data_IF_832244418113
#
_entry.id   IF_832244418113
#
_cell.length_a   1.000
_cell.length_b   1.000
_cell.length_c   1.000
_cell.angle_alpha   90.00
_cell.angle_beta   90.00
_cell.angle_gamma   90.00
#
_symmetry.space_group_name_H-M   'P 1'
#
loop_
_entity.id
_entity.type
_entity.pdbx_description
1 polymer ?
#
# COMPACT_ATOMS: atom_id res chain seq x y z
N UNK A 1 5.16 -3.23 -34.29
CA UNK A 1 3.68 -3.59 -33.21
C UNK A 1 4.23 -4.45 -32.20
N UNK A 2 3.95 -3.56 -31.16
CA UNK A 2 4.43 -3.48 -29.76
C UNK A 2 5.48 -4.02 -29.00
N UNK A 3 5.98 -3.26 -28.00
CA UNK A 3 5.49 -2.95 -26.42
C UNK A 3 5.33 -1.74 -26.45
N UNK A 4 3.62 -1.27 -25.99
CA UNK A 4 3.83 -0.67 -25.00
C UNK A 4 3.53 -0.75 -23.71
N UNK A 5 4.53 -0.72 -22.82
CA UNK A 5 4.45 -0.93 -21.42
C UNK A 5 4.18 0.57 -20.79
N UNK A 6 2.78 0.48 -20.29
CA UNK A 6 2.57 1.35 -19.37
C UNK A 6 3.66 1.96 -18.36
N UNK A 7 3.79 3.18 -18.72
CA UNK A 7 4.00 4.05 -18.27
C UNK A 7 4.04 4.43 -16.14
N UNK A 8 3.02 3.67 -15.92
CA UNK A 8 3.15 3.96 -14.39
C UNK A 8 4.21 3.59 -13.42
N UNK A 9 4.68 2.44 -13.76
CA UNK A 9 5.94 2.08 -12.57
C UNK A 9 7.01 2.52 -12.61
N UNK A 10 7.12 3.08 -11.34
CA UNK A 10 8.27 3.03 -10.45
C UNK A 10 8.12 4.06 -9.28
N UNK A 11 7.80 4.26 -8.22
CA UNK A 11 8.65 4.21 -7.14
C UNK A 11 8.09 3.77 -5.61
N UNK A 12 7.96 2.68 -5.42
CA UNK A 12 7.41 2.45 -4.24
C UNK A 12 8.68 1.40 -3.38
N UNK A 13 9.64 1.79 -3.15
CA UNK A 13 11.04 1.42 -2.41
C UNK A 13 11.75 2.02 -2.19
N UNK A 14 11.59 2.49 -0.89
CA UNK A 14 12.56 2.98 0.25
C UNK A 14 12.34 2.47 1.24
N UNK A 15 13.54 1.21 1.38
CA UNK A 15 14.14 0.85 2.31
C UNK A 15 14.24 -0.70 2.41
N UNK A 16 15.91 -1.25 2.44
CA UNK A 16 16.51 -1.68 1.85
C UNK A 16 17.79 -2.29 1.46
N UNK A 17 18.47 -2.09 2.10
CA UNK A 17 20.25 -2.30 1.65
C UNK A 17 20.20 -3.69 1.31
N UNK A 18 20.65 -3.90 0.57
CA UNK A 18 21.74 -5.42 -0.06
C UNK A 18 22.89 -5.00 -1.06
N UNK A 19 23.64 -4.93 0.01
CA UNK A 19 25.48 -5.38 -1.25
C UNK A 19 25.46 -6.08 -2.00
N UNK A 20 26.82 -5.84 -3.16
CA UNK A 20 26.78 -6.64 -4.52
C UNK A 20 27.51 -8.32 -4.21
N UNK A 21 27.59 -9.32 -4.87
CA UNK A 21 27.70 -10.63 -4.56
C UNK A 21 28.25 -10.77 -6.16
N UNK A 22 28.85 -11.09 -6.52
CA UNK A 22 29.57 -11.10 -7.65
C UNK A 22 29.19 -13.23 -7.96
N UNK A 23 28.21 -13.05 -9.17
CA UNK A 23 28.72 -14.21 -9.91
C UNK A 23 29.06 -14.43 -11.42
N UNK A 24 30.35 -14.55 -12.21
CA UNK A 24 29.75 -14.92 -13.63
C UNK A 24 29.75 -16.26 -13.67
N UNK A 25 29.30 -16.52 -14.85
CA UNK A 25 29.92 -16.79 -16.09
C UNK A 25 28.73 -17.50 -17.16
N UNK A 26 29.44 -17.15 -18.57
CA UNK A 26 29.12 -18.04 -19.80
C UNK A 26 27.91 -17.92 -20.21
N UNK A 27 27.80 -18.22 -21.75
CA UNK A 27 28.92 -18.74 -22.69
C UNK A 27 28.20 -17.67 -23.93
N UNK A 28 29.38 -17.47 -24.91
CA UNK A 28 29.04 -16.91 -25.97
C UNK A 28 29.34 -18.10 -27.44
N UNK A 29 29.14 -17.44 -28.61
CA UNK A 29 29.43 -18.47 -30.04
C UNK A 29 28.80 -17.63 -30.98
N UNK A 30 29.74 -16.96 -31.92
CA UNK A 30 30.76 -17.24 -32.51
C UNK A 30 30.98 -15.81 -32.98
N UNK A 31 32.67 -16.01 -33.49
CA UNK A 31 33.59 -15.18 -34.09
C UNK A 31 33.22 -15.15 -35.76
N UNK A 32 33.13 -14.06 -36.70
CA UNK A 32 34.05 -14.19 -38.22
C UNK A 32 34.75 -12.94 -38.22
N UNK A 33 35.72 -13.23 -39.31
CA UNK A 33 36.53 -13.03 -39.11
C UNK A 33 36.73 -11.18 -40.06
N UNK A 34 37.32 -9.98 -39.72
CA UNK A 34 37.85 -9.24 -40.31
C UNK A 34 39.22 -8.94 -41.23
N UNK A 35 39.60 -8.42 -42.09
CA UNK A 35 40.73 -7.95 -42.81
C UNK A 35 40.81 -6.22 -42.13
N UNK A 36 41.93 -5.59 -41.70
CA UNK A 36 42.42 -4.72 -41.57
C UNK A 36 42.60 -3.53 -42.37
N UNK A 37 42.31 -2.69 -42.50
CA UNK A 37 42.71 -0.96 -42.77
C UNK A 37 43.56 -1.32 -44.39
N UNK A 38 43.16 0.24 -45.39
CA UNK A 38 43.57 1.04 -45.67
C UNK A 38 43.04 2.48 -45.75
N UNK A 39 43.91 3.24 -45.97
CA UNK A 39 43.18 4.65 -45.57
C UNK A 39 42.37 5.42 -46.76
N UNK A 40 41.81 6.52 -46.59
CA UNK A 40 41.82 8.01 -46.95
C UNK A 40 40.20 7.73 -47.46
N UNK A 41 39.10 8.65 -47.56
CA UNK A 41 39.18 10.36 -47.65
C UNK A 41 37.36 10.17 -47.30
N UNK A 42 37.71 11.93 -46.51
CA UNK A 42 36.62 12.36 -46.44
C UNK A 42 35.05 11.90 -46.84
N UNK A 43 34.10 11.61 -45.74
CA UNK A 43 32.53 12.29 -45.60
C UNK A 43 32.56 12.65 -44.35
N UNK A 44 32.26 13.85 -44.60
CA UNK A 44 31.78 14.64 -43.45
C UNK A 44 30.89 13.79 -42.61
N UNK A 45 31.55 13.91 -40.95
CA UNK A 45 30.48 13.11 -39.61
C UNK A 45 30.13 14.24 -39.22
N UNK A 46 29.25 15.16 -39.65
CA UNK A 46 28.61 15.61 -38.69
C UNK A 46 28.16 14.40 -37.46
N UNK A 47 28.69 14.62 -36.28
CA UNK A 47 28.61 13.95 -35.12
C UNK A 47 26.96 13.86 -35.33
N UNK A 48 26.51 13.28 -34.86
CA UNK A 48 25.12 13.21 -34.79
C UNK A 48 24.92 13.58 -33.37
N UNK A 49 23.71 15.19 -33.46
CA UNK A 49 24.06 15.84 -31.84
C UNK A 49 23.40 14.42 -30.79
N UNK A 50 23.86 14.59 -29.81
CA UNK A 50 23.15 13.09 -29.23
C UNK A 50 21.75 14.03 -28.55
N UNK A 51 20.49 13.06 -28.61
CA UNK A 51 19.10 13.04 -28.14
C UNK A 51 19.18 13.31 -26.68
N UNK A 52 19.29 14.10 -26.21
CA UNK A 52 19.24 14.55 -24.70
C UNK A 52 17.85 13.46 -23.87
N UNK A 53 16.56 13.77 -24.92
CA UNK A 53 15.28 13.45 -24.18
C UNK A 53 15.42 12.09 -23.73
N UNK A 54 16.11 11.42 -25.33
CA UNK A 54 16.27 10.04 -25.30
C UNK A 54 17.35 9.38 -24.47
N UNK A 55 18.01 10.34 -23.79
CA UNK A 55 18.99 10.31 -22.74
C UNK A 55 18.34 10.01 -21.46
N UNK A 56 17.42 11.04 -20.94
CA UNK A 56 17.05 11.08 -20.00
C UNK A 56 15.81 10.14 -19.77
N UNK A 57 15.33 9.83 -20.75
CA UNK A 57 14.40 8.32 -20.52
C UNK A 57 15.14 7.54 -20.40
N UNK A 58 16.36 7.00 -20.50
CA UNK A 58 17.17 5.84 -20.77
C UNK A 58 17.28 5.95 -19.25
N UNK A 59 17.76 7.01 -18.56
CA UNK A 59 18.19 6.94 -17.19
C UNK A 59 17.43 7.14 -16.18
N UNK A 60 15.65 7.76 -16.97
CA UNK A 60 14.76 7.78 -15.82
C UNK A 60 13.80 6.08 -15.69
N UNK A 61 13.66 5.63 -16.73
CA UNK A 61 13.40 3.98 -16.95
C UNK A 61 14.65 3.42 -16.57
N UNK A 62 15.84 3.16 -16.69
CA UNK A 62 16.70 1.96 -16.46
C UNK A 62 16.72 1.30 -17.95
N UNK A 63 16.83 1.79 -18.72
CA UNK A 63 16.59 0.97 -20.29
C UNK A 63 18.05 1.23 -20.74
N UNK A 64 18.39 0.11 -20.80
CA UNK A 64 20.27 0.00 -21.58
C UNK A 64 21.18 0.43 -20.57
N UNK A 65 20.81 1.48 -19.70
CA UNK A 65 21.66 1.85 -18.14
C UNK A 65 21.07 1.81 -16.94
N UNK A 66 22.01 1.72 -15.86
CA UNK A 66 21.27 1.87 -14.36
C UNK A 66 20.60 3.46 -14.11
N UNK A 67 19.33 3.08 -13.34
CA UNK A 67 18.54 4.04 -13.38
C UNK A 67 19.07 5.08 -12.73
N UNK A 68 19.24 6.43 -12.44
CA UNK A 68 19.81 7.26 -12.36
C UNK A 68 18.82 8.83 -12.68
N UNK A 69 17.90 9.06 -11.86
CA UNK A 69 16.82 10.11 -11.97
C UNK A 69 17.49 11.71 -11.54
N UNK A 70 19.12 11.24 -10.90
CA UNK A 70 19.30 13.25 -11.24
C UNK A 70 19.83 13.47 -12.61
N UNK A 71 20.77 12.10 -13.07
CA UNK A 71 21.01 12.60 -14.72
C UNK A 71 19.89 12.60 -15.73
N UNK A 72 19.35 11.69 -15.42
CA UNK A 72 17.62 11.89 -16.23
C UNK A 72 16.86 13.23 -16.16
N UNK A 73 17.04 14.22 -14.72
CA UNK A 73 16.25 15.42 -14.90
C UNK A 73 17.63 16.48 -15.55
N UNK A 74 18.91 16.09 -15.05
CA UNK A 74 20.16 16.92 -16.20
C UNK A 74 19.53 16.86 -17.21
N UNK A 75 19.17 15.88 -18.16
CA UNK A 75 19.20 15.63 -19.28
C UNK A 75 17.89 15.83 -20.00
N UNK A 76 17.06 16.08 -19.19
CA UNK A 76 15.64 16.59 -19.48
C UNK A 76 15.52 18.04 -19.41
N UNK A 77 16.09 18.73 -18.65
CA UNK A 77 17.14 20.27 -18.41
C UNK A 77 17.47 21.17 -19.67
N UNK A 78 18.43 19.55 -20.06
CA UNK A 78 19.11 20.27 -21.61
C UNK A 78 18.43 20.01 -22.43
N UNK A 79 17.71 19.26 -23.06
CA UNK A 79 16.59 18.80 -23.83
C UNK A 79 15.92 20.42 -23.57
N UNK A 80 14.89 20.90 -22.14
CA UNK A 80 14.24 21.69 -22.05
C UNK A 80 15.00 23.08 -23.14
N UNK A 81 16.14 23.65 -23.00
CA UNK A 81 17.02 24.57 -23.27
C UNK A 81 17.31 24.45 -24.38
N UNK A 82 17.53 23.25 -25.10
CA UNK A 82 17.61 22.87 -26.96
C UNK A 82 16.15 23.61 -27.61
N UNK A 83 15.02 23.33 -26.92
CA UNK A 83 13.53 23.90 -27.53
C UNK A 83 13.40 22.94 -28.92
N UNK A 84 14.11 21.38 -29.12
CA UNK A 84 14.25 21.01 -30.47
C UNK A 84 13.81 19.72 -30.12
N UNK A 85 12.83 19.67 -29.17
CA UNK A 85 11.55 18.63 -28.80
C UNK A 85 10.18 17.90 -30.12
N UNK A 86 10.17 16.88 -30.32
CA UNK A 86 8.88 17.11 -31.22
C UNK A 86 7.77 17.42 -30.18
N UNK A 87 6.62 17.48 -30.28
CA UNK A 87 5.21 17.98 -29.37
C UNK A 87 4.87 16.99 -28.82
N UNK A 88 5.03 15.69 -28.81
CA UNK A 88 4.71 14.11 -28.24
C UNK A 88 6.65 14.39 -26.89
N UNK A 89 7.32 14.31 -27.86
CA UNK A 89 8.98 14.26 -26.69
C UNK A 89 8.67 15.47 -25.89
N UNK A 90 8.42 16.78 -25.88
CA UNK A 90 7.78 17.71 -25.46
C UNK A 90 7.12 17.32 -24.24
N UNK A 91 6.13 16.84 -24.37
CA UNK A 91 4.58 16.60 -23.80
C UNK A 91 5.13 15.45 -22.58
N UNK A 92 6.05 14.55 -22.80
CA UNK A 92 6.20 13.39 -21.59
C UNK A 92 7.27 13.83 -21.11
N UNK A 93 8.30 14.44 -21.76
CA UNK A 93 9.62 15.31 -21.05
C UNK A 93 9.00 16.06 -19.93
N UNK A 94 8.08 16.74 -19.97
CA UNK A 94 7.38 17.47 -18.87
C UNK A 94 6.66 16.94 -17.94
N UNK A 95 6.34 15.52 -18.54
CA UNK A 95 5.54 14.76 -17.27
C UNK A 95 6.60 14.14 -16.36
N UNK A 96 8.21 14.03 -17.08
CA UNK A 96 9.03 13.13 -16.12
C UNK A 96 9.57 14.15 -15.15
N UNK A 97 10.11 15.49 -15.39
CA UNK A 97 10.34 16.57 -14.65
C UNK A 97 9.73 17.05 -14.11
N UNK A 98 8.21 17.15 -14.31
CA UNK A 98 6.95 17.35 -13.08
C UNK A 98 6.95 16.20 -12.00
N UNK A 99 7.18 14.79 -12.33
CA UNK A 99 7.05 13.44 -11.38
C UNK A 99 8.37 13.56 -10.78
N UNK A 100 9.63 13.79 -10.76
CA UNK A 100 10.80 13.97 -10.27
C UNK A 100 10.85 15.27 -9.26
N UNK A 101 9.63 16.07 -9.59
CA UNK A 101 10.15 17.56 -8.73
C UNK A 101 8.67 16.89 -7.50
N UNK A 102 7.57 16.38 -8.16
CA UNK A 102 6.62 15.83 -7.29
C UNK A 102 6.83 14.74 -6.09
N UNK A 103 7.46 13.79 -6.57
CA UNK A 103 8.10 12.93 -5.38
C UNK A 103 9.26 13.43 -5.02
N UNK A 104 10.46 13.78 -5.19
CA UNK A 104 11.68 13.99 -5.07
C UNK A 104 12.39 12.86 -5.43
N UNK A 105 13.81 12.81 -5.14
CA UNK A 105 15.05 12.13 -4.73
C UNK A 105 15.64 12.10 -4.33
N UNK A 106 16.89 11.47 -3.27
CA UNK A 106 18.42 11.64 -3.11
C UNK A 106 18.62 12.78 -4.56
N UNK A 107 19.10 13.80 -4.16
CA UNK A 107 19.52 15.06 -5.42
C UNK A 107 18.84 15.88 -6.11
N UNK A 108 17.24 15.73 -5.69
CA UNK A 108 16.22 16.37 -6.59
C UNK A 108 15.05 16.77 -4.95
N UNK A 109 15.11 18.02 -4.59
CA UNK A 109 14.05 17.70 -3.82
C UNK A 109 12.87 17.90 -4.24
N UNK A 110 11.71 17.37 -3.16
CA UNK A 110 10.52 18.13 -3.55
C UNK A 110 9.85 19.62 -3.68
N UNK A 111 9.44 19.39 -5.03
CA UNK A 111 8.62 20.91 -5.79
C UNK A 111 7.49 21.40 -5.76
N UNK A 112 6.63 21.14 -5.49
CA UNK A 112 5.17 20.98 -6.02
C UNK A 112 4.72 22.27 -7.03
N UNK A 113 5.68 23.51 -7.01
CA UNK A 113 5.29 24.57 -7.58
C UNK A 113 5.88 23.97 -9.01
N UNK A 114 7.08 23.75 -8.80
CA UNK A 114 8.04 23.34 -10.44
C UNK A 114 7.40 22.00 -10.80
N UNK A 115 6.58 21.12 -10.16
CA UNK A 115 6.05 19.89 -10.96
C UNK A 115 4.77 20.52 -11.37
N UNK A 116 3.81 21.24 -10.52
CA UNK A 116 2.90 22.09 -11.28
C UNK A 116 2.96 22.30 -12.31
N UNK A 117 4.23 23.85 -12.66
CA UNK A 117 4.33 24.22 -13.70
C UNK A 117 4.83 23.06 -15.14
N UNK A 118 5.39 22.15 -14.67
CA UNK A 118 6.01 20.89 -15.90
C UNK A 118 4.40 20.22 -16.37
N UNK A 119 3.98 19.94 -15.03
CA UNK A 119 2.28 19.27 -15.70
C UNK A 119 1.40 20.10 -16.25
N UNK A 120 1.05 21.40 -16.39
CA UNK A 120 0.39 22.45 -17.17
C UNK A 120 0.81 22.45 -18.38
N UNK A 121 2.44 22.17 -18.65
CA UNK A 121 2.80 22.38 -19.90
C UNK A 121 2.82 21.29 -20.70
N UNK A 122 2.73 20.46 -19.89
CA UNK A 122 2.23 18.78 -20.40
C UNK A 122 0.92 18.83 -20.90
N UNK A 123 0.04 19.25 -20.26
CA UNK A 123 -1.22 19.42 -20.33
C UNK A 123 -1.84 20.17 -21.49
N UNK A 124 -1.08 21.29 -21.99
CA UNK A 124 -1.18 21.80 -22.85
C UNK A 124 -1.42 21.47 -24.26
N UNK A 125 -0.01 20.86 -23.99
CA UNK A 125 -0.05 19.48 -25.61
C UNK A 125 -1.02 18.74 -25.52
N UNK A 126 -2.05 19.23 -26.76
CA UNK A 126 -3.16 18.13 -27.25
C UNK A 126 -2.49 17.17 -27.99
N UNK A 127 -1.21 16.63 -28.45
CA UNK A 127 -0.74 15.96 -29.56
C UNK A 127 -0.73 14.53 -29.00
N UNK A 128 -0.15 14.51 -27.20
CA UNK A 128 -0.38 13.29 -26.60
C UNK A 128 -1.44 13.23 -25.78
N UNK A 129 -2.51 12.48 -26.12
CA UNK A 129 -3.57 12.00 -24.86
C UNK A 129 -3.33 11.49 -23.65
N UNK A 130 -2.63 10.54 -23.82
CA UNK A 130 -1.94 9.82 -22.58
C UNK A 130 -1.30 10.69 -21.89
N UNK A 131 -0.03 11.52 -22.49
CA UNK A 131 0.64 12.50 -21.53
C UNK A 131 -0.58 13.25 -20.98
N UNK A 132 -1.30 14.30 -21.57
CA UNK A 132 -2.18 15.02 -21.02
C UNK A 132 -2.99 14.28 -19.90
N UNK A 133 -3.62 13.35 -20.15
CA UNK A 133 -4.35 12.62 -18.97
C UNK A 133 -3.67 12.48 -17.68
N UNK A 134 -2.50 12.03 -17.84
CA UNK A 134 -1.05 12.07 -16.84
C UNK A 134 -0.40 13.68 -16.20
N UNK A 135 -0.63 14.31 -17.21
CA UNK A 135 -0.71 15.46 -16.70
C UNK A 135 -2.00 16.37 -15.50
N UNK A 136 -2.98 16.02 -16.06
CA UNK A 136 -4.31 16.15 -15.36
C UNK A 136 -4.66 15.52 -13.73
N UNK A 137 -4.35 14.37 -13.78
CA UNK A 137 -3.77 13.18 -12.52
C UNK A 137 -2.87 14.46 -11.87
N UNK A 138 -1.60 14.69 -11.83
CA UNK A 138 -0.65 14.51 -11.10
C UNK A 138 -1.01 16.53 -10.53
N UNK A 139 -1.35 17.14 -11.07
CA UNK A 139 -2.25 18.37 -11.37
C UNK A 139 -3.44 18.43 -10.22
N UNK A 140 -4.49 17.39 -10.37
CA UNK A 140 -5.64 16.95 -9.24
C UNK A 140 -4.89 16.27 -8.01
N UNK A 141 -3.66 15.81 -8.30
CA UNK A 141 -3.43 15.02 -6.80
C UNK A 141 -2.37 16.61 -6.02
N UNK A 142 -1.76 17.01 -6.78
CA UNK A 142 -1.14 19.22 -6.06
C UNK A 142 -2.13 19.29 -5.47
N UNK A 143 -3.41 20.05 -6.30
CA UNK A 143 -4.40 20.66 -5.83
C UNK A 143 -5.14 19.75 -4.47
N UNK A 144 -5.20 18.30 -4.65
CA UNK A 144 -5.57 17.87 -3.26
C UNK A 144 -4.80 17.32 -2.11
N UNK A 145 -3.30 17.27 -2.26
CA UNK A 145 -2.56 17.56 -1.17
C UNK A 145 -2.54 18.91 -0.38
N UNK A 146 -2.92 20.34 -1.35
CA UNK A 146 -3.06 21.64 -1.08
C UNK A 146 -4.28 21.85 -0.51
N UNK A 147 -5.10 20.82 -0.35
CA UNK A 147 -6.83 20.72 0.00
C UNK A 147 -7.72 21.97 -0.77
N UNK A 148 -7.29 22.24 -2.06
CA UNK A 148 -8.15 23.09 -2.77
C UNK A 148 -8.62 21.70 -3.74
N UNK A 149 -9.90 21.24 -3.18
CA UNK A 149 -10.42 20.38 -3.27
C UNK A 149 -11.38 20.49 -4.70
N UNK A 150 -11.99 21.81 -4.91
CA UNK A 150 -12.72 22.08 -6.28
C UNK A 150 -12.03 22.00 -7.17
N UNK A 151 -10.99 22.36 -7.18
CA UNK A 151 -9.98 22.52 -8.36
C UNK A 151 -9.13 20.75 -8.70
N UNK A 152 -9.18 20.19 -7.68
CA UNK A 152 -8.82 18.84 -8.02
C UNK A 152 -9.77 17.81 -8.31
N UNK A 153 -10.90 17.89 -8.14
CA UNK A 153 -12.41 17.59 -8.19
C UNK A 153 -12.04 17.96 -9.71
N UNK A 154 -12.01 18.97 -10.16
CA UNK A 154 -11.91 19.35 -11.40
C UNK A 154 -11.67 18.47 -12.78
N UNK A 155 -9.85 18.57 -12.28
CA UNK A 155 -9.16 17.68 -12.69
C UNK A 155 -9.18 16.38 -13.22
N UNK A 156 -9.73 15.52 -11.69
CA UNK A 156 -10.13 14.30 -11.87
C UNK A 156 -11.01 13.92 -12.96
N UNK A 157 -12.52 14.75 -12.66
CA UNK A 157 -13.60 14.88 -13.78
C UNK A 157 -13.11 14.69 -14.68
N UNK A 158 -12.20 15.59 -15.37
CA UNK A 158 -11.60 15.62 -17.13
C UNK A 158 -10.71 14.56 -17.37
N UNK A 159 -10.19 13.80 -16.19
CA UNK A 159 -9.90 12.22 -16.74
C UNK A 159 -10.74 11.18 -16.53
N UNK A 160 -12.13 11.46 -15.77
CA UNK A 160 -12.14 10.36 -15.17
C UNK A 160 -13.29 9.24 -16.63
N UNK A 161 -13.39 10.17 -17.58
CA UNK A 161 -14.63 10.15 -19.09
C UNK A 161 -13.25 9.42 -20.54
N UNK A 162 -12.20 9.55 -19.86
CA UNK A 162 -10.89 8.93 -20.84
C UNK A 162 -10.54 7.77 -20.83
N UNK A 163 -10.91 7.01 -22.05
CA UNK A 163 -10.52 5.59 -22.10
C UNK A 163 -9.22 4.94 -22.16
N UNK A 164 -7.87 6.42 -22.75
CA UNK A 164 -7.08 6.07 -23.37
C UNK A 164 -6.17 4.90 -21.98
N UNK A 165 -6.00 5.72 -21.04
CA UNK A 165 -5.54 5.08 -20.06
C UNK A 165 -6.85 4.65 -18.42
N UNK A 166 -7.10 3.00 -18.94
CA UNK A 166 -7.58 2.70 -17.68
C UNK A 166 -7.54 2.40 -16.10
N UNK A 167 -5.88 2.78 -16.05
CA UNK A 167 -5.29 2.72 -14.82
C UNK A 167 -5.18 4.19 -14.13
N UNK A 168 -4.79 5.31 -15.33
CA UNK A 168 -5.41 6.59 -15.15
C UNK A 168 -6.63 7.00 -14.45
N UNK A 169 -7.39 6.23 -15.48
CA UNK A 169 -9.23 6.14 -15.08
C UNK A 169 -9.91 5.92 -13.60
N UNK A 170 -9.24 4.92 -13.46
CA UNK A 170 -9.35 3.98 -11.92
C UNK A 170 -8.54 4.79 -10.83
N UNK A 171 -7.72 5.81 -11.32
CA UNK A 171 -6.76 7.14 -10.44
C UNK A 171 -7.68 7.84 -9.85
N UNK A 172 -8.57 8.38 -11.36
CA UNK A 172 -9.33 9.77 -10.98
C UNK A 172 -10.34 9.46 -10.30
N UNK A 173 -11.16 7.89 -10.64
CA UNK A 173 -12.38 7.46 -9.92
C UNK A 173 -11.70 7.75 -8.10
N UNK A 174 -10.72 7.03 -7.98
CA UNK A 174 -10.29 6.07 -6.66
C UNK A 174 -10.34 8.16 -6.07
N UNK A 175 -10.04 8.83 -6.33
CA UNK A 175 -9.86 10.28 -5.93
C UNK A 175 -10.81 11.41 -5.41
N UNK A 176 -12.06 10.94 -6.85
CA UNK A 176 -13.51 11.43 -6.72
C UNK A 176 -14.48 10.91 -5.47
N UNK A 177 -13.65 9.29 -5.47
CA UNK A 177 -14.65 8.84 -4.47
C UNK A 177 -14.49 9.04 -2.87
N UNK A 178 -13.03 9.37 -2.95
CA UNK A 178 -12.44 10.31 -1.63
C UNK A 178 -13.51 11.43 -1.78
N UNK A 179 -13.68 12.44 -2.01
CA UNK A 179 -13.75 13.41 -2.24
C UNK A 179 -15.84 13.14 -2.03
N UNK A 180 -16.11 12.84 -2.78
CA UNK A 180 -17.49 12.70 -2.66
C UNK A 180 -18.03 11.71 -0.69
N UNK A 181 -16.95 10.78 -0.39
CA UNK A 181 -16.78 10.20 0.41
C UNK A 181 -16.84 11.08 2.01
N UNK A 182 -15.66 12.23 1.61
CA UNK A 182 -15.68 12.88 2.91
C UNK A 182 -16.52 14.49 2.85
N UNK A 183 -16.62 14.50 1.19
CA UNK A 183 -17.25 15.78 1.38
C UNK A 183 -16.60 17.06 1.07
N UNK A 184 -15.04 16.54 1.23
CA UNK A 184 -14.34 17.38 0.47
C UNK A 184 -14.42 18.73 -0.46
N UNK A 185 -14.95 19.69 -0.18
CA UNK A 185 -15.15 21.02 -1.22
C UNK A 185 -16.25 20.60 -2.00
N UNK A 186 -17.05 19.58 -1.06
CA UNK A 186 -18.87 18.91 -2.04
C UNK A 186 -19.50 18.99 -0.81
N UNK A 187 -20.59 18.82 -0.90
CA UNK A 187 -21.55 18.07 -0.16
C UNK A 187 -21.30 16.30 0.15
N UNK A 188 -20.81 15.68 0.77
CA UNK A 188 -20.94 14.15 1.22
C UNK A 188 -21.98 13.55 0.65
N UNK A 189 -21.83 12.25 -0.39
CA UNK A 189 -22.81 11.94 -0.62
C UNK A 189 -21.72 10.28 -1.33
N UNK A 190 -22.42 9.10 0.11
CA UNK A 190 -21.12 8.07 -0.27
C UNK A 190 -21.97 7.16 -1.42
N UNK A 191 -23.51 7.27 -1.73
CA UNK A 191 -23.63 6.65 -3.15
C UNK A 191 -22.90 7.08 -4.48
N UNK A 192 -22.49 8.16 -4.38
CA UNK A 192 -21.20 8.61 -5.80
C UNK A 192 -20.59 8.12 -4.96
N UNK A 193 -19.58 7.85 -4.10
CA UNK A 193 -18.45 7.64 -3.85
C UNK A 193 -18.77 6.01 -3.61
N UNK A 194 -19.37 5.27 -3.50
CA UNK A 194 -19.55 3.58 -3.66
C UNK A 194 -19.59 3.93 -5.33
N UNK A 195 -20.02 4.33 -6.07
CA UNK A 195 -20.30 3.79 -7.82
C UNK A 195 -18.65 3.90 -7.50
N UNK A 196 -17.71 5.19 -7.62
CA UNK A 196 -16.64 5.58 -8.22
C UNK A 196 -15.42 4.63 -7.66
N UNK A 197 -15.84 4.60 -6.14
CA UNK A 197 -14.61 3.29 -5.64
C UNK A 197 -15.04 1.55 -6.49
N UNK A 198 -15.87 1.60 -6.94
CA UNK A 198 -16.25 0.04 -7.41
C UNK A 198 -16.48 0.18 -8.81
N UNK A 199 -16.40 1.74 -9.88
CA UNK A 199 -15.82 1.66 -11.20
C UNK A 199 -14.45 1.59 -10.96
N UNK A 200 -14.04 1.99 -9.67
CA UNK A 200 -11.98 1.89 -9.70
C UNK A 200 -11.05 0.35 -9.46
N UNK A 201 -12.07 -0.17 -8.98
CA UNK A 201 -11.64 -1.50 -8.61
C UNK A 201 -12.09 -2.17 -9.18
N UNK A 202 -12.92 -1.93 -10.70
CA UNK A 202 -13.13 -2.57 -11.56
C UNK A 202 -12.44 -2.48 -12.80
N UNK A 203 -11.65 -1.34 -13.07
CA UNK A 203 -10.87 -0.48 -14.19
C UNK A 203 -9.59 -0.99 -13.95
N UNK A 204 -8.89 -0.79 -12.75
CA UNK A 204 -7.05 -0.89 -12.65
C UNK A 204 -6.84 -2.43 -12.99
N UNK A 205 -5.70 -2.32 -13.12
CA UNK A 205 -4.88 -3.28 -12.83
C UNK A 205 -3.34 -3.45 -11.87
N UNK A 206 -3.54 -1.72 -11.41
CA UNK A 206 -2.38 -1.59 -10.32
C UNK A 206 -3.35 -1.81 -9.07
N UNK A 207 -2.10 -2.68 -8.81
CA UNK A 207 -2.32 -2.99 -7.00
C UNK A 207 -2.60 -1.85 -6.07
N UNK A 208 -1.71 -0.86 -6.10
CA UNK A 208 -2.08 0.18 -5.14
C UNK A 208 -3.71 0.66 -5.12
N UNK A 209 -3.94 1.19 -6.24
CA UNK A 209 -5.27 1.63 -6.77
C UNK A 209 -6.34 0.64 -6.55
N UNK A 210 -6.26 -0.31 -6.70
CA UNK A 210 -7.32 -1.14 -6.42
C UNK A 210 -6.95 -2.00 -4.90
N UNK A 211 -6.16 -1.87 -4.36
CA UNK A 211 -6.32 -1.65 -2.92
C UNK A 211 -7.02 -0.73 -2.35
N UNK A 212 -6.56 0.74 -2.51
CA UNK A 212 -6.75 1.50 -1.41
C UNK A 212 -8.74 1.68 -2.21
N UNK A 213 -8.81 1.48 -3.27
CA UNK A 213 -10.32 1.59 -3.74
C UNK A 213 -10.97 0.55 -3.18
N UNK A 214 -10.61 -0.68 -3.27
CA UNK A 214 -11.23 -1.80 -2.63
C UNK A 214 -11.42 -1.70 -1.06
N UNK A 215 -10.68 -1.03 -0.38
CA UNK A 215 -10.80 -0.81 1.30
C UNK A 215 -12.01 0.45 1.51
N UNK A 216 -12.09 1.15 1.03
CA UNK A 216 -13.50 2.15 0.81
C UNK A 216 -14.41 1.40 0.41
N UNK A 217 -14.39 0.55 -0.99
CA UNK A 217 -15.27 -0.15 -1.10
C UNK A 217 -16.06 -1.24 -0.35
N UNK A 218 -14.84 -1.95 0.89
CA UNK A 218 -15.36 -2.81 1.57
C UNK A 218 -16.09 -2.32 3.25
N UNK A 219 -15.38 -0.85 2.97
CA UNK A 219 -15.95 -0.13 4.47
C UNK A 219 -17.33 0.47 3.99
N UNK A 220 -17.42 0.78 2.69
CA UNK A 220 -19.14 1.16 2.77
C UNK A 220 -20.17 -0.34 2.33
N UNK A 221 -20.21 -1.15 2.12
CA UNK A 221 -20.68 -2.59 2.04
C UNK A 221 -20.66 -3.19 3.81
N UNK A 222 -19.43 -2.81 4.30
CA UNK A 222 -19.71 -2.68 5.79
C UNK A 222 -20.87 -1.91 6.90
N UNK A 223 -20.48 -0.52 6.60
CA UNK A 223 -21.33 0.09 6.91
C UNK A 223 -22.40 0.34 6.34
N UNK A 224 -22.92 0.38 5.28
CA UNK A 224 -24.14 0.43 4.31
C UNK A 224 -24.33 1.54 4.04
N UNK A 225 -23.21 1.97 3.83
CA UNK A 225 -23.14 4.22 3.15
C UNK A 225 -22.85 3.52 2.01
N UNK A 226 -24.34 4.36 1.30
CA UNK A 226 -24.47 4.41 -0.04
C UNK A 226 -24.52 3.02 -0.85
N UNK A 227 -25.08 2.37 -0.33
CA UNK A 227 -25.15 1.00 -0.27
C UNK A 227 -26.24 -0.13 0.69
N UNK A 228 -26.78 -1.01 -0.06
CA UNK A 228 -27.20 -2.09 1.32
C UNK A 228 -25.89 -2.41 2.01
N UNK A 229 -26.16 -2.74 3.47
CA UNK A 229 -24.67 -3.57 4.14
C UNK A 229 -24.85 -5.22 3.15
N UNK A 230 -23.81 -5.43 3.08
CA UNK A 230 -22.81 -6.60 2.61
C UNK A 230 -21.82 -7.01 2.96
N UNK A 231 -22.04 -7.75 4.35
CA UNK A 231 -20.88 -8.40 5.23
C UNK A 231 -20.02 -9.24 4.39
N UNK A 232 -20.84 -10.49 3.80
CA UNK A 232 -19.96 -11.07 2.81
C UNK A 232 -18.44 -10.59 1.74
N UNK A 233 -19.31 -9.23 0.86
CA UNK A 233 -18.92 -8.74 0.17
C UNK A 233 -17.59 -8.08 0.94
N UNK A 234 -18.01 -7.31 1.69
CA UNK A 234 -16.85 -6.40 2.62
C UNK A 234 -15.74 -7.25 2.85
N UNK A 235 -15.87 -8.68 3.65
CA UNK A 235 -15.05 -9.34 3.95
C UNK A 235 -14.26 -9.63 2.94
N UNK A 236 -14.78 -10.25 2.07
CA UNK A 236 -14.12 -10.70 0.71
C UNK A 236 -13.01 -9.84 -0.07
N UNK A 237 -13.83 -8.46 -0.14
CA UNK A 237 -12.58 -7.61 -0.51
C UNK A 237 -11.67 -6.89 0.45
N UNK A 238 -11.52 -6.54 1.37
CA UNK A 238 -10.97 -6.31 2.75
C UNK A 238 -9.80 -8.02 2.88
N UNK A 239 -10.00 -9.32 2.82
CA UNK A 239 -9.02 -9.99 2.64
C UNK A 239 -8.10 -9.98 1.61
N UNK A 240 -8.82 -9.69 0.40
CA UNK A 240 -8.36 -9.65 -0.70
C UNK A 240 -7.01 -8.20 -0.95
N UNK A 241 -7.65 -7.44 -0.12
CA UNK A 241 -6.58 -6.35 0.19
C UNK A 241 -5.19 -6.59 1.18
N UNK A 242 -5.61 -7.46 2.15
CA UNK A 242 -4.48 -7.35 3.24
C UNK A 242 -3.58 -8.69 2.94
N UNK A 243 -3.83 -9.71 1.42
CA UNK A 243 -3.24 -10.58 1.08
C UNK A 243 -1.94 -9.77 0.06
N UNK A 244 -2.36 -9.14 -0.29
CA UNK A 244 -1.12 -7.35 -1.32
C UNK A 244 -0.18 -7.56 -0.42
N UNK A 245 0.94 -7.49 -0.49
CA UNK A 245 2.27 -7.52 -0.61
C UNK A 245 2.17 -5.72 -0.51
N UNK A 246 1.48 -4.86 0.22
CA UNK A 246 0.96 -3.29 0.36
C UNK A 246 1.29 -2.24 1.61
N UNK A 247 2.23 -1.48 1.45
CA UNK A 247 2.67 -0.83 3.17
C UNK A 247 1.64 -1.28 3.77
N UNK A 248 2.39 -1.63 4.94
CA UNK A 248 1.36 -2.19 6.10
C UNK A 248 0.42 -1.26 6.96
N UNK A 249 1.17 0.09 6.64
CA UNK A 249 0.19 1.65 7.31
C UNK A 249 -1.55 1.40 6.68
N UNK A 250 -1.53 0.97 5.48
CA UNK A 250 -3.30 1.32 4.94
C UNK A 250 -4.21 -0.38 5.21
N UNK A 251 -3.42 -1.17 5.70
CA UNK A 251 -4.33 -2.40 6.10
C UNK A 251 -4.87 -2.59 7.28
N UNK A 252 -4.33 -1.26 8.36
CA UNK A 252 -4.77 -1.46 9.81
C UNK A 252 -6.21 -1.17 9.85
N UNK A 253 -6.76 -0.38 8.91
CA UNK A 253 -8.24 -0.44 8.37
C UNK A 253 -9.13 -1.64 8.26
N UNK A 254 -8.61 -2.13 7.24
CA UNK A 254 -9.24 -3.28 6.51
C UNK A 254 -9.28 -4.23 7.89
N UNK A 255 -7.77 -4.49 8.62
CA UNK A 255 -7.78 -5.60 9.63
C UNK A 255 -9.01 -5.14 10.56
N UNK A 256 -8.82 -4.44 11.25
CA UNK A 256 -9.74 -3.67 11.78
C UNK A 256 -11.26 -4.09 11.92
N UNK A 257 -11.79 -4.22 10.38
CA UNK A 257 -13.19 -4.15 10.10
C UNK A 257 -13.43 -5.46 9.86
N UNK A 258 -12.04 -6.43 9.56
CA UNK A 258 -12.36 -8.02 9.41
C UNK A 258 -12.69 -8.38 10.56
N UNK A 259 -11.65 -8.11 12.04
CA UNK A 259 -11.64 -8.39 13.33
C UNK A 259 -13.38 -8.16 13.58
N UNK A 260 -14.09 -6.96 13.58
CA UNK A 260 -15.30 -7.02 14.01
C UNK A 260 -16.00 -7.97 13.19
N UNK A 261 -15.98 -8.13 12.09
CA UNK A 261 -16.90 -9.12 11.03
C UNK A 261 -16.92 -10.77 11.47
N UNK A 262 -15.45 -10.97 11.51
CA UNK A 262 -15.22 -12.07 12.51
C UNK A 262 -15.77 -12.33 14.05
N UNK A 263 -15.54 -11.16 14.63
CA UNK A 263 -16.24 -10.57 16.20
C UNK A 263 -17.20 -10.90 16.42
N UNK A 264 -18.35 -10.32 15.75
CA UNK A 264 -19.90 -10.66 15.88
C UNK A 264 -20.58 -11.50 14.49
N UNK A 265 -19.75 -12.33 13.68
CA UNK A 265 -20.42 -13.19 13.11
C UNK A 265 -21.11 -12.61 11.87
N UNK A 266 -20.71 -11.30 11.43
CA UNK A 266 -21.46 -10.41 10.11
C UNK A 266 -21.38 -11.59 9.18
N UNK A 267 -22.67 -11.97 8.84
CA UNK A 267 -22.70 -12.97 7.40
C UNK A 267 -21.68 -13.82 7.41
N UNK A 268 -21.12 -14.35 8.54
CA UNK A 268 -20.42 -15.86 8.27
C UNK A 268 -20.61 -15.88 9.88
N UNK A 269 -20.40 -17.34 10.36
CA UNK A 269 -20.05 -17.60 11.88
C UNK A 269 -19.12 -16.99 12.69
N UNK A 270 -19.51 -16.84 14.36
CA UNK A 270 -18.61 -16.49 14.36
C UNK A 270 -17.12 -17.12 15.21
N UNK A 271 -15.89 -16.24 15.11
CA UNK A 271 -15.12 -16.61 14.67
C UNK A 271 -13.99 -15.83 15.89
N UNK A 272 -13.54 -16.05 17.32
CA UNK A 272 -13.16 -15.12 17.87
C UNK A 272 -11.33 -15.41 17.89
N UNK A 273 -11.33 -16.28 17.28
CA UNK A 273 -9.47 -17.03 16.72
C UNK A 273 -9.22 -15.89 15.89
N UNK A 274 -10.12 -15.54 15.06
CA UNK A 274 -10.05 -15.04 13.71
C UNK A 274 -9.91 -13.21 14.18
N UNK A 275 -10.67 -13.25 14.79
CA UNK A 275 -11.19 -11.40 14.99
C UNK A 275 -9.99 -11.28 15.93
N UNK A 276 -9.48 -12.12 16.72
CA UNK A 276 -8.61 -11.52 18.23
C UNK A 276 -7.17 -11.40 16.81
N UNK A 277 -6.92 -12.50 15.94
CA UNK A 277 -5.94 -12.17 15.06
C UNK A 277 -5.81 -10.72 14.65
N UNK A 278 -6.90 -10.29 13.43
CA UNK A 278 -6.97 -9.48 12.71
C UNK A 278 -6.74 -7.91 13.76
N UNK A 279 -7.70 -8.35 14.91
CA UNK A 279 -7.15 -6.96 15.79
C UNK A 279 -6.09 -6.64 16.51
N UNK A 280 -5.48 -7.88 16.76
CA UNK A 280 -3.82 -7.73 16.92
C UNK A 280 -2.98 -7.42 15.63
N UNK A 281 -3.32 -7.52 14.28
CA UNK A 281 -2.78 -6.93 13.33
C UNK A 281 -3.00 -5.91 13.43
N UNK A 282 -4.02 -5.01 13.23
CA UNK A 282 -4.34 -4.02 13.35
C UNK A 282 -3.69 -2.84 14.46
N UNK A 283 -3.79 -3.45 15.67
CA UNK A 283 -2.76 -2.93 17.31
C UNK A 283 -1.62 -2.88 16.98
N UNK A 284 -0.99 -3.55 16.49
CA UNK A 284 0.07 -3.89 16.15
C UNK A 284 0.95 -3.26 14.97
N UNK A 285 0.59 -2.30 14.28
CA UNK A 285 1.21 -1.34 13.21
C UNK A 285 2.39 -0.19 13.88
N UNK A 286 3.28 -0.10 13.13
CA UNK A 286 4.22 1.20 13.56
C UNK A 286 3.16 2.75 13.51
N UNK A 287 2.08 3.05 13.04
CA UNK A 287 1.57 3.87 13.06
C UNK A 287 0.41 4.72 14.10
N UNK A 288 0.42 5.04 15.09
CA UNK A 288 -0.10 5.66 16.39
C UNK A 288 -1.68 6.75 15.45
N UNK A 289 -2.89 5.36 15.35
CA UNK A 289 -4.09 5.84 14.48
C UNK A 289 -5.12 5.50 15.59
N UNK A 290 -6.08 6.13 15.34
CA UNK A 290 -7.71 6.07 16.41
C UNK A 290 -8.07 4.56 15.70
N UNK A 291 -7.81 3.71 14.79
CA UNK A 291 -8.05 2.57 14.23
C UNK A 291 -7.06 1.51 15.35
N UNK A 292 -5.58 1.81 15.61
CA UNK A 292 -5.27 0.87 16.78
C UNK A 292 -5.54 0.66 18.29
N UNK A 293 -6.18 2.49 18.37
CA UNK A 293 -6.70 2.44 19.74
C UNK A 293 -8.37 1.32 20.34
N UNK A 294 -8.90 1.65 18.36
CA UNK A 294 -10.28 0.74 18.65
C UNK A 294 -9.83 -0.29 18.79
N UNK A 295 -8.84 -1.34 17.89
CA UNK A 295 -8.59 -2.59 17.90
C UNK A 295 -8.10 -2.85 19.47
N UNK A 296 -7.16 -2.63 20.01
CA UNK A 296 -6.53 -1.98 21.27
C UNK A 296 -8.39 -2.40 22.22
N UNK A 297 -8.74 -1.86 22.35
CA UNK A 297 -9.96 -1.76 22.94
C UNK A 297 -11.00 -2.53 22.64
N UNK A 298 -10.92 -3.31 21.52
CA UNK A 298 -12.05 -5.06 21.20
C UNK A 298 -10.84 -6.08 21.76
N UNK A 299 -9.40 -5.94 21.69
CA UNK A 299 -8.58 -7.15 21.91
C UNK A 299 -8.44 -6.79 23.99
N UNK A 300 -8.48 -5.88 24.49
CA UNK A 300 -9.02 -5.90 26.05
C UNK A 300 -10.55 -6.23 26.12
N UNK A 301 -11.44 -6.48 25.31
CA UNK A 301 -12.28 -6.76 25.75
C UNK A 301 -12.71 -8.39 25.54
N UNK A 302 -12.21 -8.62 24.52
CA UNK A 302 -12.06 -9.94 24.22
C UNK A 302 -11.24 -10.77 25.04
N UNK A 303 -10.21 -10.28 26.17
CA UNK A 303 -9.41 -10.81 26.99
C UNK A 303 -10.29 -11.03 28.78
N UNK A 304 -10.87 -9.79 28.60
CA UNK A 304 -12.05 -9.72 29.85
C UNK A 304 -12.85 -10.93 29.39
N UNK A 305 -12.92 -11.24 28.30
CA UNK A 305 -13.90 -12.64 28.04
C UNK A 305 -13.60 -13.89 27.73
N UNK A 306 -12.16 -14.12 27.71
CA UNK A 306 -11.17 -15.16 27.42
C UNK A 306 -11.51 -15.81 25.77
N UNK A 307 -12.30 -14.43 25.03
CA UNK A 307 -12.63 -15.03 23.78
C UNK A 307 -11.30 -14.51 22.51
N UNK A 308 -11.63 -15.96 21.74
CA UNK A 308 -10.11 -15.85 21.19
C UNK A 308 -8.65 -16.16 20.83
N UNK A 309 -8.58 -16.28 22.17
CA UNK A 309 -7.29 -16.56 22.42
C UNK A 309 -6.87 -18.36 21.67
N UNK A 310 -6.30 -18.38 21.22
CA UNK A 310 -5.70 -19.40 20.22
C UNK A 310 -4.97 -20.28 21.37
N UNK A 311 -5.15 -21.49 21.72
CA UNK A 311 -4.53 -22.40 22.47
C UNK A 311 -4.07 -23.86 22.36
N UNK A 312 -3.54 -23.55 20.95
CA UNK A 312 -2.06 -25.25 20.48
C UNK A 312 -1.31 -24.18 19.54
N UNK A 313 -0.07 -25.00 19.58
CA UNK A 313 0.88 -25.10 19.14
C UNK A 313 1.27 -24.58 17.44
N UNK A 314 2.06 -24.09 16.56
CA UNK A 314 2.32 -23.17 15.73
C UNK A 314 2.72 -22.15 15.12
N UNK A 315 3.22 -21.60 15.71
CA UNK A 315 4.37 -20.44 14.81
C UNK A 315 5.60 -21.22 14.93
N UNK A 316 5.92 -22.13 14.03
CA UNK A 316 7.44 -22.19 13.39
C UNK A 316 8.11 -20.99 13.25
N UNK A 317 8.45 -19.82 13.93
CA UNK A 317 9.89 -19.40 13.00
C UNK A 317 10.71 -20.09 12.28
N UNK A 318 10.42 -20.38 10.90
CA UNK A 318 12.12 -20.81 10.39
C UNK A 318 12.93 -20.14 10.25
N UNK A 319 13.70 -20.26 11.65
CA UNK A 319 15.34 -19.38 11.85
C UNK A 319 15.73 -20.35 13.07
N UNK A 320 17.42 -20.47 12.64
CA UNK A 320 17.62 -21.17 13.58
C UNK A 320 18.23 -20.49 15.03
N UNK A 321 16.93 -20.21 15.67
CA UNK A 321 17.17 -20.37 17.37
C UNK A 321 16.07 -20.79 17.78
N UNK A 322 16.54 -21.82 18.44
CA UNK A 322 15.47 -22.47 19.69
C UNK A 322 14.94 -21.40 20.55
N UNK A 323 13.84 -20.86 20.28
CA UNK A 323 13.15 -20.43 21.65
C UNK A 323 12.47 -21.07 21.96
N UNK A 324 12.60 -21.21 23.71
CA UNK A 324 12.42 -21.89 24.81
C UNK A 324 10.39 -21.79 24.75
N UNK A 325 9.79 -22.82 24.39
CA UNK A 325 8.77 -23.08 24.46
C UNK A 325 7.92 -22.23 25.86
N UNK A 326 7.14 -21.99 25.22
CA UNK A 326 6.27 -20.97 26.45
C UNK A 326 5.95 -21.53 27.76
N UNK A 327 6.47 -20.48 28.77
CA UNK A 327 5.96 -21.11 30.15
C UNK A 327 4.43 -20.33 30.71
N UNK A 328 3.92 -21.46 31.40
CA UNK A 328 2.69 -21.05 32.12
C UNK A 328 2.84 -20.16 33.07
N UNK A 329 2.66 -18.84 32.91
CA UNK A 329 2.63 -17.59 33.94
C UNK A 329 2.66 -17.71 34.97
N UNK A 330 1.63 -18.44 35.63
CA UNK A 330 1.90 -18.95 37.53
C UNK A 330 2.63 -20.23 37.65
N UNK A 331 2.67 -21.36 37.31
CA UNK A 331 3.48 -22.43 37.54
C UNK A 331 5.05 -22.38 36.75
N UNK A 332 5.32 -21.59 35.55
CA UNK A 332 6.61 -21.15 35.47
C UNK A 332 6.96 -22.76 34.58
N UNK A 333 6.18 -23.53 34.25
CA UNK A 333 6.59 -24.82 33.06
C UNK A 333 5.98 -24.79 32.43
N UNK A 334 6.73 -25.26 31.44
CA UNK A 334 6.48 -25.61 29.93
C UNK A 334 4.97 -25.90 29.35
N UNK A 335 4.12 -24.59 28.74
CA UNK A 335 2.98 -24.91 28.45
C UNK A 335 2.65 -25.69 26.98
N UNK A 336 2.48 -26.65 27.30
CA UNK A 336 2.56 -27.66 26.48
C UNK A 336 0.84 -28.62 26.58
N UNK A 337 0.13 -28.85 25.63
CA UNK A 337 -0.75 -30.03 25.63
C UNK A 337 -0.80 -31.19 26.63
N UNK A 338 0.17 -31.69 27.15
CA UNK A 338 0.08 -32.95 27.55
C UNK A 338 0.13 -32.43 29.20
N UNK A 339 0.12 -31.12 29.61
CA UNK A 339 -0.48 -30.90 31.20
C UNK A 339 -2.02 -30.73 30.84
N UNK A 340 -2.69 -30.81 29.92
CA UNK A 340 -3.81 -30.08 29.42
C UNK A 340 -4.54 -29.13 28.87
N UNK A 341 -5.46 -28.91 28.64
CA UNK A 341 -5.89 -27.43 28.16
C UNK A 341 -5.50 -26.27 28.56
N UNK A 342 -4.93 -25.69 27.15
CA UNK A 342 -3.88 -24.74 27.49
C UNK A 342 -5.19 -23.12 27.47
N UNK A 343 -4.86 -21.95 28.51
CA UNK A 343 -5.94 -20.71 28.37
C UNK A 343 -4.88 -19.88 28.33
N UNK A 344 -6.36 -18.93 28.49
CA UNK A 344 -5.60 -17.50 28.10
C UNK A 344 -5.49 -16.72 29.60
N UNK A 345 -4.60 -15.79 30.23
CA UNK A 345 -4.84 -15.17 31.28
C UNK A 345 -5.89 -14.17 31.19
N UNK A 346 -7.23 -13.73 31.71
CA UNK A 346 -8.03 -12.71 31.15
C UNK A 346 -7.64 -11.20 32.58
N UNK A 347 -6.54 -11.11 31.94
CA UNK A 347 -6.42 -9.59 32.69
C UNK A 347 -6.63 -8.40 31.72
N UNK A 348 -7.10 -7.54 32.07
CA UNK A 348 -7.63 -6.39 31.58
C UNK A 348 -6.83 -6.06 30.63
N UNK A 349 -4.81 -5.74 31.24
CA UNK A 349 -3.97 -4.94 30.21
C UNK A 349 -3.02 -6.02 29.40
N UNK A 350 -4.41 -6.81 28.99
CA UNK A 350 -3.58 -7.83 27.84
C UNK A 350 -2.35 -8.51 27.63
N UNK A 351 -2.17 -8.71 29.01
CA UNK A 351 -0.91 -9.72 29.15
C UNK A 351 -0.07 -11.18 27.56
N UNK A 352 -1.41 -11.46 27.50
CA UNK A 352 -1.39 -12.62 26.44
C UNK A 352 -0.58 -13.93 26.95
N UNK A 353 -0.52 -13.98 27.93
CA UNK A 353 0.47 -15.00 28.47
C UNK A 353 -0.30 -16.17 28.48
N UNK A 354 -0.18 -17.49 28.16
CA UNK A 354 -0.28 -18.73 27.84
C UNK A 354 -0.48 -19.46 29.68
N UNK A 355 -1.37 -20.14 30.01
CA UNK A 355 -1.95 -20.47 31.29
C UNK A 355 -2.16 -22.05 31.10
N UNK A 356 -1.62 -22.76 31.70
CA UNK A 356 -2.54 -24.01 31.68
C UNK A 356 -4.36 -23.80 32.54
N UNK A 357 -5.37 -24.53 31.94
CA UNK A 357 -6.43 -24.01 32.54
C UNK A 357 -6.55 -24.60 33.82
N UNK A 358 -6.11 -25.91 34.61
CA UNK A 358 -5.99 -26.22 36.02
C UNK A 358 -5.27 -24.96 36.83
N UNK A 359 -4.41 -24.68 36.17
CA UNK A 359 -3.99 -23.12 36.81
C UNK A 359 -4.42 -21.82 36.44
N UNK A 360 -5.29 -22.31 35.68
CA UNK A 360 -6.34 -20.88 35.41
C UNK A 360 -7.32 -21.21 36.73
N UNK A 361 -8.27 -22.45 36.71
CA UNK A 361 -9.14 -22.44 37.30
C UNK A 361 -8.68 -22.25 39.02
N UNK A 362 -7.86 -22.89 39.09
CA UNK A 362 -7.07 -22.39 40.37
C UNK A 362 -7.26 -21.52 40.64
N UNK A 363 -6.41 -20.52 40.29
CA UNK A 363 -6.02 -19.15 40.08
C UNK A 363 -7.97 -18.26 40.39
N UNK A 364 -8.69 -18.50 39.44
CA UNK A 364 -9.83 -17.91 39.21
C UNK A 364 -10.95 -18.57 40.42
N UNK A 365 -10.73 -20.00 41.29
CA UNK A 365 -11.05 -20.03 42.21
C UNK A 365 -11.08 -19.26 43.72
N UNK A 366 -9.63 -17.82 43.30
CA UNK A 366 -9.45 -17.06 44.74
C UNK A 366 -10.81 -16.26 44.57
N UNK A 367 -11.13 -15.92 46.26
CA UNK A 367 -11.77 -14.69 46.30
C UNK A 367 -11.78 -13.39 45.16
N UNK A 368 -10.89 -13.03 45.15
CA UNK A 368 -10.36 -11.68 44.33
C UNK A 368 -8.91 -12.08 43.61
N UNK A 369 -9.93 -12.72 42.23
CA UNK A 369 -8.50 -13.32 41.65
C UNK A 369 -7.72 -11.99 41.03
N UNK A 370 -6.45 -11.78 40.73
CA UNK A 370 -5.27 -11.11 40.61
C UNK A 370 -4.66 -11.48 39.78
N UNK A 371 -4.25 -10.61 38.22
CA UNK A 371 -3.54 -11.11 37.58
C UNK A 371 -2.28 -11.12 38.05
N UNK A 372 -1.48 -12.06 38.05
CA UNK A 372 0.23 -12.46 38.77
C UNK A 372 1.43 -11.41 38.26
N UNK A 373 0.74 -11.12 36.63
CA UNK A 373 1.74 -9.88 35.95
C UNK A 373 1.26 -8.24 36.52
N UNK A 374 0.05 -8.15 36.43
CA UNK A 374 -0.53 -6.97 36.65
C UNK A 374 -1.28 -6.54 37.21
N UNK A 375 -1.37 -7.46 38.69
CA UNK A 375 -2.47 -6.97 40.03
C UNK A 375 -3.53 -6.74 39.70
N UNK A 376 -3.96 -6.62 38.38
CA UNK A 376 -5.23 -6.32 38.39
C UNK A 376 -5.97 -7.18 38.39
N UNK A 377 -7.21 -6.75 38.85
CA UNK A 377 -8.46 -8.28 39.51
C UNK A 377 -9.28 -8.85 37.87
N UNK A 378 -8.74 -9.96 38.13
CA UNK A 378 -9.52 -10.70 36.42
C UNK A 378 -10.93 -11.06 36.68
N UNK A 379 -11.58 -10.79 35.44
CA UNK A 379 -12.83 -10.91 35.00
C UNK A 379 -13.33 -12.86 34.78
N UNK A 380 -13.91 -13.12 35.31
CA UNK A 380 -14.88 -14.62 35.38
C UNK A 380 -15.62 -14.82 34.12
N UNK A 381 -14.74 -15.11 33.22
CA UNK A 381 -15.70 -15.55 31.62
C UNK A 381 -17.14 -15.94 32.35
N UNK A 382 -17.12 -16.80 32.87
CA UNK A 382 -18.54 -17.82 33.05
C UNK A 382 -19.76 -16.91 33.69
N UNK A 383 -19.41 -15.54 34.70
CA UNK A 383 -20.40 -15.02 34.53
C UNK A 383 -20.86 -14.23 33.67
N UNK A 384 -21.52 -14.82 33.10
CA UNK A 384 -22.74 -14.04 32.12
C UNK A 384 -23.68 -12.86 33.07
N UNK A 385 -23.70 -11.79 33.05
CA UNK A 385 -24.81 -11.35 33.93
C UNK A 385 -25.72 -10.19 32.48
#
# INVERSE_FOLDING_TARGET
>A
MFVKKSIFFTLLFLSGTLTPTLFATRKNPKKHDAPMASDTSEISSKKSEPNYFALGEQHYLGQGVARDYVKAHDYFELAEARQDLEPEEYAQMHLYLGELYFIGCPGIATDNVKAQHHFERAEAQTVSPEAQIHARLHLGEIHYCAQQYTKARRYFELTKDQTVDPDAQAFALFYLGKIYYFGQGVQEHHTKAFSYFKQATEQTVQKYVHANASRYLGKLYYLGEGTATNYPKARQLLEQETTQKIEPKIQAFSWHLLGGIYYWGQGIAINHIKARNYFTLAANQIAATDIQAFSRRYLREMNRLGEGVILTDTESPTDTNAEKAPECVICLEEANEQRGALSGLPCYNNHGQIIHQECLDTLMSQQTPHCPLCRVKLVNPQIKK
#
